data_IF_123144642048
#
_entry.id   IF_123144642048
#
_cell.length_a   1.000
_cell.length_b   1.000
_cell.length_c   1.000
_cell.angle_alpha   90.00
_cell.angle_beta   90.00
_cell.angle_gamma   90.00
#
_symmetry.space_group_name_H-M   'P 1'
#
loop_
_entity.id
_entity.type
_entity.pdbx_description
1 polymer ?
#
# COMPACT_ATOMS: atom_id res chain seq x y z
N UNK A 1 24.09 -39.20 25.29
CA UNK A 1 23.99 -37.69 24.04
C UNK A 1 23.94 -36.74 23.18
N UNK A 2 23.74 -37.85 22.70
CA UNK A 2 23.99 -37.18 21.02
C UNK A 2 22.25 -37.04 20.28
N UNK A 3 21.15 -37.25 20.52
CA UNK A 3 19.87 -37.28 20.20
C UNK A 3 19.36 -35.89 20.71
N UNK A 4 19.06 -35.51 22.06
CA UNK A 4 18.98 -34.24 22.12
C UNK A 4 19.48 -32.88 21.46
N UNK A 5 20.57 -33.14 20.54
CA UNK A 5 21.18 -31.79 19.74
C UNK A 5 20.64 -31.81 18.33
N UNK A 6 20.34 -33.43 17.91
CA UNK A 6 20.08 -33.51 16.66
C UNK A 6 18.28 -33.01 16.19
N UNK A 7 17.48 -33.44 17.48
CA UNK A 7 16.20 -32.66 17.59
C UNK A 7 16.00 -30.94 17.76
N UNK A 8 16.81 -30.39 18.29
CA UNK A 8 16.86 -28.94 18.51
C UNK A 8 17.45 -28.78 17.01
N UNK A 9 18.29 -29.04 16.69
CA UNK A 9 18.97 -28.54 15.06
C UNK A 9 17.67 -28.80 14.06
N UNK A 10 17.40 -29.62 14.07
CA UNK A 10 16.03 -30.08 12.95
C UNK A 10 14.59 -29.03 13.10
N UNK A 11 14.11 -28.92 14.85
CA UNK A 11 13.59 -27.96 14.71
C UNK A 11 13.62 -26.46 14.38
N UNK A 12 15.30 -25.88 14.54
CA UNK A 12 15.57 -24.44 13.98
C UNK A 12 15.43 -24.67 12.83
N UNK A 13 16.56 -25.53 12.32
CA UNK A 13 15.74 -25.59 10.46
C UNK A 13 14.42 -25.55 10.43
N UNK A 14 13.69 -26.37 10.72
CA UNK A 14 12.19 -25.80 10.73
C UNK A 14 11.63 -24.51 10.43
N UNK A 15 12.21 -24.40 11.64
CA UNK A 15 11.91 -22.62 11.94
C UNK A 15 12.13 -21.63 10.78
N UNK A 16 13.54 -21.99 10.03
CA UNK A 16 14.12 -21.24 9.76
C UNK A 16 13.25 -21.22 7.96
N UNK A 17 13.09 -22.58 7.71
CA UNK A 17 12.50 -22.91 6.58
C UNK A 17 11.04 -22.19 6.27
N UNK A 18 10.37 -22.26 7.52
CA UNK A 18 8.66 -21.65 7.68
C UNK A 18 9.12 -20.07 7.61
N UNK A 19 10.02 -19.24 8.45
CA UNK A 19 10.19 -17.92 8.48
C UNK A 19 11.06 -17.42 6.71
N UNK A 20 11.18 -18.59 6.26
CA UNK A 20 11.81 -18.08 4.68
C UNK A 20 10.34 -18.20 3.95
N UNK A 21 9.66 -18.96 4.32
CA UNK A 21 8.33 -19.01 3.58
C UNK A 21 7.55 -17.72 3.66
N UNK A 22 7.50 -17.72 4.69
CA UNK A 22 6.34 -16.69 5.25
C UNK A 22 7.16 -15.23 4.80
N UNK A 23 8.66 -14.95 4.57
CA UNK A 23 9.60 -14.00 4.34
C UNK A 23 9.32 -13.60 2.79
N UNK A 24 9.23 -14.79 2.13
CA UNK A 24 9.04 -15.08 0.29
C UNK A 24 7.45 -14.80 0.18
N UNK A 25 6.77 -14.60 0.86
CA UNK A 25 5.29 -14.31 1.17
C UNK A 25 4.97 -12.94 0.49
N UNK A 26 5.64 -12.15 2.30
CA UNK A 26 5.42 -11.00 2.03
C UNK A 26 6.32 -10.49 1.01
N UNK A 27 7.35 -10.69 0.45
CA UNK A 27 8.15 -10.26 -0.56
C UNK A 27 6.90 -10.31 -1.64
N UNK A 28 6.33 -11.40 -2.03
CA UNK A 28 5.71 -11.52 -3.24
C UNK A 28 3.98 -10.57 -2.98
N UNK A 29 4.14 -9.71 -2.53
CA UNK A 29 2.61 -8.70 -2.00
C UNK A 29 3.55 -7.59 -3.21
N UNK A 30 4.65 -7.71 -2.97
CA UNK A 30 5.50 -5.90 -3.71
C UNK A 30 6.45 -6.21 -5.35
N UNK A 31 6.24 -7.48 -5.64
CA UNK A 31 6.63 -7.55 -6.77
C UNK A 31 5.62 -8.51 -8.10
N UNK A 32 4.95 -7.67 -8.97
CA UNK A 32 4.87 -7.61 -10.44
C UNK A 32 3.43 -8.28 -10.33
N UNK A 33 2.33 -7.37 -10.03
CA UNK A 33 1.16 -7.49 -11.02
C UNK A 33 1.11 -6.78 -11.92
N UNK A 34 0.77 -7.74 -12.99
CA UNK A 34 1.28 -6.62 -14.13
C UNK A 34 -0.06 -6.49 -14.75
N UNK A 35 0.07 -5.25 -15.84
CA UNK A 35 -0.98 -4.29 -16.24
C UNK A 35 -1.90 -5.18 -16.94
N UNK A 36 -3.31 -5.26 -16.73
CA UNK A 36 -4.44 -5.87 -17.25
C UNK A 36 -5.03 -7.25 -16.50
N UNK A 37 -4.82 -7.37 -15.18
CA UNK A 37 -5.10 -7.98 -13.97
C UNK A 37 -5.61 -6.84 -12.55
N UNK A 38 -6.96 -5.87 -13.37
CA UNK A 38 -6.98 -4.72 -12.39
C UNK A 38 -8.01 -5.54 -12.18
N UNK A 39 -8.25 -5.15 -10.40
CA UNK A 39 -9.58 -4.99 -9.78
C UNK A 39 -10.49 -4.28 -10.45
N UNK A 40 -11.61 -4.85 -10.48
CA UNK A 40 -12.88 -4.57 -11.34
C UNK A 40 -12.89 -2.32 -11.01
N UNK A 41 -12.82 -2.26 -9.40
CA UNK A 41 -13.16 -0.96 -9.26
C UNK A 41 -11.70 0.05 -9.53
N UNK A 42 -10.80 -0.64 -10.03
CA UNK A 42 -9.61 -0.08 -10.45
C UNK A 42 -9.93 0.30 -12.09
N UNK A 43 -10.65 -0.89 -12.88
CA UNK A 43 -10.88 -0.44 -14.09
C UNK A 43 -12.06 0.57 -14.32
N UNK A 44 -13.47 0.60 -13.12
CA UNK A 44 -14.33 1.65 -13.45
C UNK A 44 -13.94 2.91 -13.34
N UNK A 45 -12.95 2.77 -11.86
CA UNK A 45 -12.30 4.08 -11.77
C UNK A 45 -11.59 4.84 -12.93
N UNK A 46 -10.65 4.14 -13.72
CA UNK A 46 -10.25 4.40 -15.25
C UNK A 46 -11.35 4.71 -16.16
N UNK A 47 -12.08 3.82 -15.98
CA UNK A 47 -13.08 4.37 -17.39
C UNK A 47 -13.46 5.63 -16.74
N UNK A 48 -14.24 5.79 -15.78
CA UNK A 48 -14.81 6.91 -15.58
C UNK A 48 -13.90 8.10 -15.10
N UNK A 49 -12.56 7.78 -15.27
CA UNK A 49 -11.89 9.11 -15.47
C UNK A 49 -10.28 8.99 -16.55
N UNK A 50 -11.13 9.31 -17.79
CA UNK A 50 -10.32 9.56 -19.16
C UNK A 50 -9.39 10.74 -18.74
N UNK A 51 -7.94 10.34 -18.75
CA UNK A 51 -6.71 11.14 -18.85
C UNK A 51 -6.12 11.26 -17.90
N UNK A 52 -6.41 10.50 -16.82
CA UNK A 52 -5.85 10.42 -15.50
C UNK A 52 -4.78 9.09 -15.81
N UNK A 53 -3.56 8.65 -15.68
CA UNK A 53 -2.59 7.75 -16.05
C UNK A 53 -2.69 7.07 -14.71
N UNK A 54 -3.06 5.61 -14.48
CA UNK A 54 -2.25 5.19 -13.15
C UNK A 54 -1.14 4.57 -12.98
N UNK A 55 -0.25 5.04 -12.16
CA UNK A 55 1.33 4.79 -12.11
C UNK A 55 1.79 3.78 -11.03
N UNK A 56 0.73 3.60 -9.95
CA UNK A 56 0.61 2.48 -9.21
C UNK A 56 -0.71 2.35 -8.35
N UNK A 57 -0.68 1.14 -7.68
CA UNK A 57 -2.26 0.45 -6.68
C UNK A 57 -1.98 -0.09 -5.83
N UNK A 58 -2.94 -0.27 -5.08
CA UNK A 58 -2.55 -1.36 -3.99
C UNK A 58 -3.93 -1.48 -3.79
N UNK A 59 -4.09 -2.84 -2.78
CA UNK A 59 -5.50 -2.93 -2.22
C UNK A 59 -4.88 -3.68 -0.55
N UNK A 60 -5.84 -3.20 0.03
CA UNK A 60 -5.53 -3.18 1.79
C UNK A 60 -6.97 -3.00 2.69
N UNK A 61 -6.82 -3.72 3.63
CA UNK A 61 -8.96 -3.01 4.59
C UNK A 61 -7.92 -2.04 5.78
N UNK A 62 -8.33 -0.95 5.37
CA UNK A 62 -8.11 0.50 5.38
C UNK A 62 -8.33 1.65 6.79
N UNK A 63 -9.98 0.78 6.77
CA UNK A 63 -11.16 1.19 7.67
C UNK A 63 -11.15 0.24 8.56
N UNK A 64 -10.56 -0.65 8.52
CA UNK A 64 -10.70 -1.95 9.24
C UNK A 64 -11.81 -3.10 9.50
N UNK A 65 -12.98 -2.76 8.10
CA UNK A 65 -14.53 -3.65 8.13
C UNK A 65 -14.04 -4.93 7.54
N UNK A 66 -12.75 -5.33 7.11
CA UNK A 66 -12.44 -6.57 6.61
C UNK A 66 -12.47 -6.72 5.20
N UNK A 67 -13.02 -6.23 4.52
CA UNK A 67 -13.09 -5.67 2.68
C UNK A 67 -11.86 -4.90 2.75
N UNK A 68 -11.10 -5.64 1.66
CA UNK A 68 -9.78 -4.75 0.96
C UNK A 68 -10.97 -3.57 -0.25
N UNK A 69 -10.31 -2.52 0.50
CA UNK A 69 -9.94 -1.04 -0.23
C UNK A 69 -9.03 -1.05 -1.10
N UNK A 70 -9.07 0.22 -2.20
CA UNK A 70 -8.18 0.22 -3.34
C UNK A 70 -7.66 1.94 -2.87
N UNK A 71 -6.22 1.86 -3.16
CA UNK A 71 -5.34 3.01 -3.15
C UNK A 71 -5.15 3.26 -4.53
N UNK A 72 -5.46 4.42 -5.00
CA UNK A 72 -4.08 4.46 -7.06
C UNK A 72 -3.39 6.10 -6.53
N UNK A 73 -2.46 5.68 -7.02
CA UNK A 73 -1.46 6.95 -7.59
C UNK A 73 -2.08 7.29 -8.53
N UNK A 74 -2.06 8.55 -9.33
CA UNK A 74 -2.29 8.44 -10.62
C UNK A 74 -1.82 10.09 -11.08
N UNK A 75 -1.15 9.73 -12.05
CA UNK A 75 -0.73 11.05 -12.81
C UNK A 75 -1.76 11.98 -13.79
N UNK A 76 -1.72 12.93 -13.52
CA UNK A 76 -2.73 13.98 -14.40
C UNK A 76 -1.84 15.59 -15.00
N UNK A 77 -1.71 15.50 -16.03
CA UNK A 77 -0.43 16.18 -16.69
C UNK A 77 1.10 15.82 -15.90
N UNK A 78 1.66 16.88 -15.09
CA UNK A 78 3.16 16.88 -14.64
C UNK A 78 3.06 16.24 -13.00
N UNK A 79 1.66 16.51 -12.57
CA UNK A 79 1.47 16.13 -10.81
C UNK A 79 1.09 15.11 -11.15
N UNK A 80 1.22 13.94 -9.89
CA UNK A 80 0.58 12.72 -8.84
C UNK A 80 -0.49 12.94 -7.65
N UNK A 81 -1.18 12.30 -7.46
CA UNK A 81 -2.19 12.66 -6.71
C UNK A 81 -2.26 11.03 -5.99
N UNK A 82 -2.51 10.49 -4.83
CA UNK A 82 -3.06 9.54 -4.10
C UNK A 82 -4.72 9.73 -4.33
N UNK A 83 -5.12 8.71 -4.90
CA UNK A 83 -6.79 8.73 -4.56
C UNK A 83 -7.16 7.62 -3.90
N UNK A 84 -7.88 6.87 -3.25
CA UNK A 84 -8.64 6.00 -1.97
C UNK A 84 -10.29 6.04 -2.21
N UNK A 85 -10.18 4.92 -2.94
CA UNK A 85 -11.77 4.33 -2.68
C UNK A 85 -12.32 3.57 -1.32
N UNK A 86 -12.64 3.52 -0.60
CA UNK A 86 -13.36 2.62 0.26
C UNK A 86 -14.12 1.94 0.30
N UNK A 87 -14.38 0.76 0.41
CA UNK A 87 -15.30 -0.71 -0.05
C UNK A 87 -16.68 -0.35 1.12
N UNK A 88 -17.99 0.03 0.83
CA UNK A 88 -19.05 0.12 1.16
C UNK A 88 -20.48 -0.61 0.85
N UNK A 89 -19.86 -2.43 1.13
CA UNK A 89 -20.85 -3.06 0.57
C UNK A 89 -20.62 -3.46 -0.96
N UNK A 90 -21.39 -2.85 -2.16
CA UNK A 90 -21.18 -3.16 -2.96
C UNK A 90 -20.77 -2.01 -4.43
N UNK A 91 -20.81 -0.70 -3.24
CA UNK A 91 -20.29 0.36 -3.90
C UNK A 91 -18.72 1.21 -3.09
N UNK A 92 -18.08 2.31 -3.38
CA UNK A 92 -17.18 2.61 -2.69
C UNK A 92 -17.11 4.29 -2.67
N UNK A 93 -16.98 4.31 -1.40
CA UNK A 93 -16.81 6.12 -1.04
C UNK A 93 -15.53 6.51 -1.31
N UNK A 94 -15.36 7.40 -2.38
CA UNK A 94 -13.92 8.04 -2.93
C UNK A 94 -13.70 9.22 -1.63
N UNK A 95 -12.39 9.22 -1.27
CA UNK A 95 -11.99 10.10 -0.30
C UNK A 95 -11.22 10.95 -1.22
N UNK A 96 -10.97 12.26 -0.71
CA UNK A 96 -10.66 13.58 -1.84
C UNK A 96 -8.53 13.32 -2.21
N UNK A 97 -8.54 14.01 -3.61
CA UNK A 97 -7.44 13.41 -3.91
C UNK A 97 -6.36 14.05 -2.75
N UNK A 98 -5.13 13.99 -2.70
CA UNK A 98 -3.92 13.94 -2.16
C UNK A 98 -2.56 14.45 -2.58
N UNK A 99 -1.74 15.32 -2.64
CA UNK A 99 -0.25 15.03 -3.42
C UNK A 99 0.61 14.08 -3.57
N UNK A 100 0.85 13.17 -4.61
CA UNK A 100 1.70 12.48 -4.32
C UNK A 100 3.16 12.80 -4.81
N UNK A 101 4.22 12.01 -4.54
CA UNK A 101 5.80 11.85 -5.40
C UNK A 101 5.14 11.88 -7.06
N UNK A 102 6.28 12.39 -7.95
CA UNK A 102 6.13 12.18 -9.03
C UNK A 102 7.26 11.07 -9.74
N UNK A 103 7.61 11.00 -9.23
CA UNK A 103 8.85 9.49 -9.55
C UNK A 103 9.23 8.46 -8.67
N UNK A 104 9.46 7.20 -8.26
CA UNK A 104 9.76 5.99 -7.71
C UNK A 104 8.68 6.00 -6.73
N UNK A 105 7.05 5.96 -7.30
CA UNK A 105 5.96 6.18 -6.00
C UNK A 105 5.86 5.55 -5.48
N UNK A 106 5.69 4.80 -4.14
CA UNK A 106 5.08 2.83 -3.54
C UNK A 106 4.05 3.30 -2.33
N UNK A 107 3.58 2.07 -2.23
CA UNK A 107 1.89 2.29 -1.04
C UNK A 107 2.38 0.77 -0.54
N UNK A 108 2.54 1.50 0.92
CA UNK A 108 2.69 0.18 1.59
C UNK A 108 1.24 0.44 2.90
N UNK A 109 0.92 -0.46 3.47
CA UNK A 109 -0.17 -0.87 4.67
C UNK A 109 0.93 -1.21 5.72
N UNK A 110 0.67 -0.64 6.37
CA UNK A 110 1.18 -0.89 8.10
C UNK A 110 0.34 -0.85 9.49
N UNK A 111 0.41 -1.56 10.17
CA UNK A 111 -0.26 -1.33 11.45
C UNK A 111 1.03 -1.17 12.16
N UNK A 112 1.71 0.27 12.31
CA UNK A 112 2.43 0.66 13.02
C UNK A 112 2.13 1.16 14.61
N UNK A 113 0.94 1.34 15.25
CA UNK A 113 0.77 1.52 16.67
C UNK A 113 -0.56 -0.06 17.07
N UNK A 114 -0.92 -1.05 16.30
CA UNK A 114 -1.25 -2.04 16.85
C UNK A 114 -2.63 -1.66 17.05
N UNK A 115 -3.23 -0.51 16.18
CA UNK A 115 -4.70 -0.15 16.54
C UNK A 115 -5.20 -0.28 15.16
N UNK A 116 -6.36 -0.48 14.59
CA UNK A 116 -7.47 -0.37 13.56
C UNK A 116 -7.80 0.76 13.94
N UNK A 117 -7.85 1.86 12.29
CA UNK A 117 -7.10 1.26 10.93
C UNK A 117 -5.96 1.25 10.54
N UNK A 118 -5.27 0.50 10.14
CA UNK A 118 -4.53 0.60 9.12
C UNK A 118 -3.71 1.80 8.67
N UNK A 119 -2.36 1.89 8.61
CA UNK A 119 -1.66 2.97 8.07
C UNK A 119 -1.11 2.83 7.24
N UNK A 120 -1.69 4.07 5.92
CA UNK A 120 -1.64 3.93 4.70
C UNK A 120 0.16 4.89 4.81
N UNK A 121 1.09 4.01 4.22
CA UNK A 121 2.37 4.70 3.69
C UNK A 121 2.52 5.04 2.44
N UNK A 122 2.73 6.06 1.70
CA UNK A 122 2.96 6.67 0.55
C UNK A 122 4.49 7.07 0.46
N UNK A 123 5.38 7.66 -0.19
CA UNK A 123 6.61 7.60 -0.28
C UNK A 123 6.83 7.28 -1.96
N UNK A 124 8.61 8.15 -2.21
CA UNK A 124 8.15 8.53 -4.09
C UNK A 124 9.84 9.05 -3.97
N UNK A 125 9.76 9.80 -4.84
CA UNK A 125 11.22 11.10 -4.97
C UNK A 125 10.90 11.74 -6.36
N UNK A 126 11.31 13.17 -6.27
CA UNK A 126 11.69 13.75 -7.72
C UNK A 126 13.20 14.73 -7.51
N UNK A 127 14.02 13.86 -8.45
CA UNK A 127 15.24 14.47 -8.21
C UNK A 127 15.58 13.49 -7.45
N UNK A 128 16.81 14.07 -6.61
CA UNK A 128 17.48 13.60 -5.43
C UNK A 128 16.70 13.79 -4.46
N UNK A 129 15.12 14.30 -4.13
CA UNK A 129 14.47 14.70 -3.09
C UNK A 129 13.59 12.90 -2.60
N UNK A 130 13.32 12.80 -1.45
CA UNK A 130 13.03 11.80 -1.04
C UNK A 130 12.03 12.56 -0.28
N UNK A 131 10.79 12.20 -0.88
CA UNK A 131 9.14 12.36 0.42
C UNK A 131 8.50 11.11 0.38
N UNK A 132 8.43 11.38 2.14
CA UNK A 132 7.48 10.16 2.72
C UNK A 132 6.56 10.81 3.70
N UNK A 133 5.07 9.93 3.69
CA UNK A 133 4.03 10.36 4.24
C UNK A 133 3.36 9.17 5.05
N UNK A 134 2.70 9.25 6.12
CA UNK A 134 1.84 8.21 7.05
C UNK A 134 0.61 8.51 7.17
N UNK A 135 -0.75 8.15 6.79
CA UNK A 135 -1.71 8.43 6.81
C UNK A 135 -2.61 7.38 7.27
N UNK A 136 -3.93 7.68 8.13
CA UNK A 136 -4.52 6.93 8.95
C UNK A 136 -6.39 7.19 8.35
N UNK A 137 -7.14 6.43 8.04
CA UNK A 137 -8.54 6.75 7.94
C UNK A 137 -9.03 6.88 9.19
N UNK A 138 -9.76 8.39 8.95
CA UNK A 138 -10.62 8.53 10.23
C UNK A 138 -12.25 8.85 9.55
N UNK A 139 -13.09 9.52 10.43
CA UNK A 139 -14.07 9.94 10.17
C UNK A 139 -14.64 11.10 8.94
N UNK A 140 -13.59 11.62 9.32
CA UNK A 140 -13.27 12.93 8.44
C UNK A 140 -12.53 12.41 7.00
N UNK A 141 -12.03 11.32 6.49
CA UNK A 141 -11.02 10.91 5.68
C UNK A 141 -10.15 10.69 5.83
N UNK A 142 -8.73 10.36 5.26
CA UNK A 142 -7.47 10.35 5.61
C UNK A 142 -7.12 11.31 5.90
N UNK A 143 -6.23 11.63 7.46
CA UNK A 143 -5.92 12.15 7.85
C UNK A 143 -4.02 12.73 7.88
N UNK A 144 -2.93 13.17 7.77
CA UNK A 144 -2.20 13.34 7.85
C UNK A 144 -1.34 12.58 9.70
N UNK A 145 -0.53 11.56 9.39
CA UNK A 145 -0.02 11.43 11.02
C UNK A 145 1.34 12.24 11.10
N UNK A 146 1.93 12.03 9.69
CA UNK A 146 3.48 12.29 9.54
C UNK A 146 3.71 12.19 7.90
N UNK A 147 4.50 13.64 7.61
CA UNK A 147 5.01 13.87 6.88
C UNK A 147 6.66 14.61 6.17
N UNK A 148 6.89 13.66 5.56
CA UNK A 148 8.50 14.12 5.42
C UNK A 148 8.93 15.28 3.97
N UNK A 149 8.75 15.93 3.72
CA UNK A 149 9.59 16.65 2.73
C UNK A 149 8.96 16.31 1.14
N UNK A 150 7.10 15.87 1.58
CA UNK A 150 6.44 15.40 0.56
C UNK A 150 6.49 16.59 -0.48
N UNK A 151 6.08 17.80 -0.19
CA UNK A 151 5.89 19.41 -0.90
C UNK A 151 6.95 19.21 -1.83
N UNK A 152 8.33 18.85 -1.41
CA UNK A 152 9.74 19.02 -2.52
C UNK A 152 9.23 17.84 -3.62
N UNK A 153 8.53 16.71 -3.26
CA UNK A 153 8.42 15.54 -4.19
C UNK A 153 7.01 15.44 -5.14
N UNK A 154 6.35 16.94 -4.77
CA UNK A 154 4.36 16.45 -5.71
C UNK A 154 4.69 17.38 -6.97
#
# INVERSE_FOLDING_TARGET
>A
MKGKNAIKVALFLIALILAGSLLSKYHASNEGRQVGDWPEALREWQEANPGKEVVVWAEGDLDGDGAEDLVIIYRQHKKCFTRVLIRKGNDYRLLRDMPAPVENQQIQFRDIDNKPPVELIISGTKGSEVGYAIYRIEEEGLIDLFAENMDNCC
#
